data_IF_059328466910
#
_entry.id   IF_059328466910
#
_cell.length_a   1.000
_cell.length_b   1.000
_cell.length_c   1.000
_cell.angle_alpha   90.00
_cell.angle_beta   90.00
_cell.angle_gamma   90.00
#
_symmetry.space_group_name_H-M   'P 1'
#
loop_
_entity.id
_entity.type
_entity.pdbx_description
1 polymer ?
#
# COMPACT_ATOMS: atom_id res chain seq x y z
N UNK A 1 -24.27 -28.12 2.46
CA UNK A 1 -23.03 -27.87 2.16
C UNK A 1 -22.31 -26.30 1.12
N UNK A 2 -23.65 -25.59 0.47
CA UNK A 2 -23.27 -24.36 -0.03
C UNK A 2 -22.41 -23.36 1.08
N UNK A 3 -22.77 -23.48 1.96
CA UNK A 3 -21.75 -22.28 3.06
C UNK A 3 -20.91 -22.65 3.62
N UNK A 4 -20.44 -23.82 3.79
CA UNK A 4 -19.12 -24.11 3.86
C UNK A 4 -18.12 -24.24 2.37
N UNK A 5 -18.59 -24.14 1.26
CA UNK A 5 -18.18 -24.18 0.16
C UNK A 5 -17.78 -22.61 0.22
N UNK A 6 -18.40 -21.42 -0.03
CA UNK A 6 -18.39 -19.99 0.22
C UNK A 6 -17.44 -19.79 1.47
N UNK A 7 -17.68 -20.26 2.81
CA UNK A 7 -16.21 -19.81 3.83
C UNK A 7 -14.91 -20.72 3.23
N UNK A 8 -14.85 -21.76 2.39
CA UNK A 8 -13.80 -21.99 2.12
C UNK A 8 -12.96 -21.11 0.97
N UNK A 9 -13.75 -20.73 0.41
CA UNK A 9 -13.10 -19.26 -1.02
C UNK A 9 -13.39 -18.48 -0.66
N UNK A 10 -13.62 -17.73 0.52
CA UNK A 10 -13.23 -16.92 1.42
C UNK A 10 -11.99 -16.70 1.75
N UNK A 11 -11.57 -18.02 2.53
CA UNK A 11 -10.25 -17.80 2.81
C UNK A 11 -8.92 -18.18 2.12
N UNK A 12 -9.21 -18.59 1.15
CA UNK A 12 -8.20 -18.60 -0.42
C UNK A 12 -7.80 -17.26 -0.92
N UNK A 13 -9.39 -17.07 -1.07
CA UNK A 13 -9.27 -15.79 -1.49
C UNK A 13 -8.09 -14.22 -0.95
N UNK A 14 -8.65 -14.67 0.34
CA UNK A 14 -7.80 -13.52 1.43
C UNK A 14 -6.53 -14.06 1.76
N UNK A 15 -6.06 -15.40 1.66
CA UNK A 15 -4.93 -16.15 1.83
C UNK A 15 -4.24 -15.16 0.71
N UNK A 16 -4.64 -15.17 -0.60
CA UNK A 16 -4.34 -14.57 -2.35
C UNK A 16 -3.84 -13.69 -1.55
N UNK A 17 -4.97 -12.41 -1.30
CA UNK A 17 -4.88 -11.01 -0.94
C UNK A 17 -3.52 -10.78 0.13
N UNK A 18 -3.60 -11.66 1.07
CA UNK A 18 -2.71 -11.35 2.02
C UNK A 18 -1.28 -11.66 1.39
N UNK A 19 -1.03 -12.76 0.69
CA UNK A 19 0.48 -12.82 -0.24
C UNK A 19 0.96 -11.67 -1.01
N UNK A 20 -0.39 -11.70 -2.06
CA UNK A 20 -0.31 -10.06 -3.19
C UNK A 20 0.38 -8.90 -2.64
N UNK A 21 -0.30 -8.48 -1.46
CA UNK A 21 -0.15 -7.06 -0.59
C UNK A 21 1.43 -7.19 0.04
N UNK A 22 1.83 -8.33 0.75
CA UNK A 22 2.95 -8.35 1.34
C UNK A 22 3.81 -8.79 0.05
N UNK A 23 3.82 -8.87 -0.81
CA UNK A 23 4.49 -8.98 -2.28
C UNK A 23 5.05 -8.05 -2.50
N UNK A 24 4.13 -7.19 -2.53
CA UNK A 24 4.25 -5.24 -3.13
C UNK A 24 4.84 -5.09 -2.21
N UNK A 25 4.76 -5.07 -0.47
CA UNK A 25 5.40 -4.49 0.47
C UNK A 25 6.82 -4.59 0.33
N UNK A 26 7.66 -5.89 -0.22
CA UNK A 26 8.78 -6.41 -0.42
C UNK A 26 9.39 -5.72 -1.58
N UNK A 27 8.70 -5.11 -2.62
CA UNK A 27 9.30 -5.15 -4.11
C UNK A 27 9.14 -3.46 -3.64
N UNK A 28 8.55 -2.57 -2.85
CA UNK A 28 8.67 -1.18 -2.33
C UNK A 28 9.78 -1.28 -0.96
N UNK A 29 10.29 -2.08 -0.41
CA UNK A 29 11.30 -2.17 0.66
C UNK A 29 12.31 -2.76 -0.06
N UNK A 30 12.64 -3.24 -1.06
CA UNK A 30 13.54 -3.35 -2.02
C UNK A 30 14.06 -2.15 -3.06
N UNK A 31 12.95 -1.41 -3.46
CA UNK A 31 13.04 -0.55 -4.13
C UNK A 31 13.52 0.56 -3.44
N UNK A 32 13.44 0.84 -2.10
CA UNK A 32 13.77 1.46 -1.13
C UNK A 32 15.61 1.74 -0.84
N UNK A 33 15.91 0.09 -1.28
CA UNK A 33 17.33 0.39 -1.29
C UNK A 33 18.34 0.31 -2.06
N UNK A 34 17.83 0.86 -3.61
CA UNK A 34 18.09 1.52 -4.49
C UNK A 34 17.55 2.76 -4.54
N UNK A 35 16.82 3.49 -4.65
CA UNK A 35 16.56 4.73 -4.89
C UNK A 35 16.15 5.29 -3.65
N UNK A 36 17.35 6.49 -3.29
CA UNK A 36 16.88 7.55 -2.53
C UNK A 36 15.71 8.67 -2.56
N UNK A 37 15.44 8.71 -4.06
CA UNK A 37 14.28 9.86 -4.17
C UNK A 37 13.05 9.04 -3.96
N UNK A 38 11.95 9.58 -3.32
CA UNK A 38 10.78 9.61 -2.46
C UNK A 38 10.91 8.31 -1.77
N UNK A 39 12.10 8.02 -0.76
CA UNK A 39 11.54 7.50 0.56
C UNK A 39 10.84 7.43 1.00
N UNK A 40 10.43 8.26 1.42
CA UNK A 40 9.41 8.69 2.56
C UNK A 40 7.96 8.07 2.34
N UNK A 41 7.77 8.53 0.66
CA UNK A 41 6.53 7.51 0.12
C UNK A 41 6.84 6.23 0.23
N UNK A 42 7.75 5.38 -0.79
CA UNK A 42 7.90 4.01 -0.36
C UNK A 42 8.03 3.82 0.80
N UNK A 43 8.63 4.18 2.36
CA UNK A 43 7.92 3.80 3.05
C UNK A 43 6.93 4.16 3.89
N UNK A 44 6.21 4.92 3.61
CA UNK A 44 4.54 5.02 3.75
C UNK A 44 3.70 3.73 3.26
N UNK A 45 4.42 3.54 1.46
CA UNK A 45 3.87 2.23 0.76
C UNK A 45 4.13 1.10 1.19
N UNK A 46 5.67 0.86 1.82
CA UNK A 46 5.41 -0.43 2.95
C UNK A 46 4.89 -0.48 3.98
N UNK A 47 4.49 0.17 4.56
CA UNK A 47 4.13 0.86 6.08
C UNK A 47 2.36 -0.42 5.43
N UNK A 48 1.43 0.45 4.65
CA UNK A 48 0.48 0.50 4.50
C UNK A 48 0.01 -0.80 3.63
N UNK A 49 1.00 -1.11 2.92
CA UNK A 49 0.74 -2.48 2.26
C UNK A 49 1.35 -3.67 3.38
N UNK A 50 1.94 -3.89 4.28
CA UNK A 50 1.90 -4.79 5.20
C UNK A 50 0.92 -4.69 6.23
N UNK A 51 0.43 -3.93 6.40
CA UNK A 51 -0.61 -3.85 7.21
C UNK A 51 -2.09 -3.77 6.56
N UNK A 52 -2.32 -3.77 5.58
CA UNK A 52 -3.41 -4.63 5.05
C UNK A 52 -2.95 -6.12 4.50
N UNK A 53 -2.15 -6.36 4.14
CA UNK A 53 -2.13 -7.93 4.08
C UNK A 53 -1.89 -8.52 5.46
N UNK A 54 -1.52 -7.95 6.24
CA UNK A 54 -1.97 -9.05 8.09
C UNK A 54 -3.21 -8.70 8.23
N UNK A 55 -3.52 -7.54 8.17
CA UNK A 55 -5.37 -7.16 7.96
C UNK A 55 -6.23 -8.63 7.41
N UNK A 56 -5.79 -8.83 6.01
CA UNK A 56 -6.31 -9.61 5.52
C UNK A 56 -5.97 -11.73 5.61
N UNK A 57 -5.18 -11.26 6.33
CA UNK A 57 -4.41 -12.79 7.55
C UNK A 57 -5.36 -13.07 8.55
N UNK A 58 -5.71 -11.74 9.12
CA UNK A 58 -6.38 -11.87 10.88
C UNK A 58 -7.83 -12.22 10.10
N UNK A 59 -8.22 -11.86 9.21
CA UNK A 59 -9.91 -12.23 8.58
C UNK A 59 -9.65 -14.12 8.05
N UNK A 60 -8.66 -14.48 7.52
CA UNK A 60 -8.58 -15.72 7.71
C UNK A 60 -8.84 -16.83 8.93
N UNK A 61 -8.14 -16.22 10.00
CA UNK A 61 -8.28 -16.36 11.62
C UNK A 61 -9.31 -16.30 12.05
N UNK A 62 -10.19 -15.09 11.97
CA UNK A 62 -11.06 -14.39 12.16
C UNK A 62 -12.70 -15.36 11.82
N UNK A 63 -12.50 -15.65 10.60
CA UNK A 63 -13.37 -16.08 9.44
C UNK A 63 -14.37 -14.99 9.67
N UNK A 64 -14.47 -13.51 9.62
CA UNK A 64 -15.39 -12.59 10.22
C UNK A 64 -14.78 -11.35 9.36
N UNK A 65 -15.12 -10.81 8.36
CA UNK A 65 -14.58 -9.53 7.59
C UNK A 65 -14.96 -8.42 8.20
N UNK A 66 -15.37 -8.06 9.31
CA UNK A 66 -16.07 -6.93 10.18
C UNK A 66 -15.59 -6.99 11.62
N UNK A 67 -15.00 -8.42 12.13
CA UNK A 67 -14.71 -8.66 13.35
C UNK A 67 -13.09 -8.97 13.93
N UNK A 68 -12.63 -8.07 14.61
CA UNK A 68 -12.50 -6.93 15.20
C UNK A 68 -13.16 -5.53 14.07
N UNK A 69 -13.80 -4.86 14.61
CA UNK A 69 -14.00 -3.49 13.45
C UNK A 69 -12.30 -2.38 13.63
N UNK A 70 -12.24 -2.37 14.59
CA UNK A 70 -10.23 -1.90 14.21
C UNK A 70 -10.03 -2.25 12.54
N UNK A 71 -9.66 -3.90 12.67
CA UNK A 71 -9.36 -4.23 11.19
C UNK A 71 -10.19 -3.57 9.92
N UNK A 72 -11.70 -3.25 10.17
CA UNK A 72 -12.20 -2.32 8.93
C UNK A 72 -11.41 -0.95 8.85
N UNK A 73 -11.28 -0.58 9.95
CA UNK A 73 -10.85 0.95 10.33
C UNK A 73 -9.10 1.31 9.67
N UNK A 74 -8.28 -0.11 10.09
CA UNK A 74 -6.94 -0.18 9.41
C UNK A 74 -6.94 0.05 8.11
N UNK A 75 -8.17 -1.26 7.04
CA UNK A 75 -8.05 -0.99 5.96
C UNK A 75 -8.94 0.19 5.29
N UNK A 76 -9.30 0.81 5.84
CA UNK A 76 -10.03 1.69 5.48
C UNK A 76 -8.54 2.88 5.33
N UNK A 77 -8.11 3.32 6.53
CA UNK A 77 -6.67 3.90 6.54
C UNK A 77 -5.98 3.78 5.46
N UNK A 78 -5.50 2.32 5.47
CA UNK A 78 -4.78 1.89 4.60
C UNK A 78 -4.75 2.39 3.10
N UNK A 79 -5.74 2.21 2.75
CA UNK A 79 -6.68 2.71 1.44
C UNK A 79 -6.58 3.88 0.93
N UNK A 80 -6.68 5.17 1.94
CA UNK A 80 -6.47 6.71 1.74
C UNK A 80 -5.16 6.87 2.08
N UNK A 81 -4.52 6.13 2.38
CA UNK A 81 -3.05 6.32 1.94
C UNK A 81 -2.08 5.89 1.17
N UNK A 82 -2.90 4.90 0.19
CA UNK A 82 -2.70 4.27 -1.50
C UNK A 82 -3.10 5.46 -1.41
N UNK A 83 -4.29 5.86 -1.72
CA UNK A 83 -4.67 7.01 -2.50
C UNK A 83 -3.62 8.62 -2.49
N UNK A 84 -3.66 9.12 -1.47
CA UNK A 84 -2.85 10.13 -0.88
C UNK A 84 -1.37 10.00 -1.74
N UNK A 85 -0.32 8.91 -1.85
CA UNK A 85 0.07 8.52 -1.93
C UNK A 85 0.75 8.45 -3.26
N UNK A 86 -0.34 7.91 -4.35
CA UNK A 86 -0.83 7.59 -5.26
C UNK A 86 -1.06 9.29 -5.70
N UNK A 87 -1.67 10.49 -5.33
CA UNK A 87 -2.05 11.77 -6.28
C UNK A 87 -0.73 12.18 -5.12
N UNK A 88 0.15 11.77 -4.52
CA UNK A 88 1.50 13.00 -4.60
C UNK A 88 2.42 12.58 -5.35
N UNK A 89 2.27 11.39 -5.18
CA UNK A 89 3.23 10.66 -7.07
C UNK A 89 3.24 11.21 -8.29
N UNK A 90 1.67 11.00 -8.77
CA UNK A 90 1.34 11.27 -9.71
C UNK A 90 1.61 13.40 -9.93
N UNK A 91 1.80 14.60 -9.35
CA UNK A 91 1.62 15.36 -9.04
C UNK A 91 3.48 15.87 -8.87
N UNK A 92 3.95 14.88 -8.04
CA UNK A 92 5.54 14.83 -8.30
C UNK A 92 6.11 14.81 -9.85
N UNK A 93 5.42 13.33 -10.48
CA UNK A 93 5.90 13.40 -11.67
C UNK A 93 5.48 14.05 -12.97
N UNK A 94 4.38 14.77 -12.64
CA UNK A 94 3.84 16.29 -13.76
C UNK A 94 4.61 17.49 -13.52
N UNK A 95 5.43 17.91 -12.34
CA UNK A 95 5.93 18.73 -12.02
C UNK A 95 7.46 18.66 -12.96
N UNK A 96 8.01 18.76 -14.06
CA UNK A 96 9.17 19.37 -14.25
C UNK A 96 10.09 19.80 -13.60
N UNK A 97 11.25 19.07 -13.25
CA UNK A 97 12.19 19.89 -12.38
C UNK A 97 12.40 21.62 -13.04
N UNK A 98 11.95 22.41 -12.06
CA UNK A 98 11.98 24.01 -12.66
C UNK A 98 13.48 24.05 -13.10
N UNK A 99 13.60 24.34 -14.47
CA UNK A 99 14.86 24.88 -15.02
C UNK A 99 14.35 25.85 -15.00
N UNK A 100 14.75 26.79 -14.10
CA UNK A 100 15.36 27.96 -13.85
C UNK A 100 16.20 28.29 -14.75
N UNK A 101 16.64 28.96 -15.89
CA UNK A 101 18.01 29.37 -16.40
C UNK A 101 18.56 29.95 -15.15
N UNK A 102 19.39 29.24 -15.10
CA UNK A 102 20.68 30.20 -13.76
C UNK A 102 20.83 31.47 -14.73
N UNK A 103 20.36 32.51 -14.41
CA UNK A 103 20.96 33.97 -15.11
C UNK A 103 22.30 34.20 -15.09
N UNK A 104 23.50 34.26 -15.48
CA UNK A 104 25.00 34.07 -14.60
C UNK A 104 25.08 35.89 -14.51
N UNK A 105 25.72 35.73 -13.15
CA UNK A 105 25.51 36.99 -12.38
C UNK A 105 26.37 38.14 -13.16
N UNK A 106 25.88 38.72 -13.92
CA UNK A 106 26.91 39.60 -15.03
C UNK A 106 25.60 40.35 -16.02
N UNK A 107 24.76 40.45 -15.25
CA UNK A 107 24.03 41.44 -15.98
C UNK A 107 23.53 43.08 -15.21
#
# INVERSE_FOLDING_TARGET
>A
MRLVQSLELDQILNLAEAILWISIACLFLFQLRHTKQNRDLSITCVIAFALFGVSDFIEIRTRAWYQPVSLFILKAGCIVTFVTVFIIYRRRRKTPPDKTPQCPPDC
#
